data_IF_792692572405
#
_entry.id   IF_792692572405
#
_cell.length_a   1.000
_cell.length_b   1.000
_cell.length_c   1.000
_cell.angle_alpha   90.00
_cell.angle_beta   90.00
_cell.angle_gamma   90.00
#
_symmetry.space_group_name_H-M   'P 1'
#
loop_
_entity.id
_entity.type
_entity.pdbx_description
1 polymer ?
#
# COMPACT_ATOMS: atom_id res chain seq x y z
N UNK A 1 -4.23 -11.27 -14.37
CA UNK A 1 -4.16 -9.82 -13.29
C UNK A 1 -5.52 -9.26 -13.59
N UNK A 2 -6.19 -9.69 -12.42
CA UNK A 2 -7.59 -8.88 -11.94
C UNK A 2 -7.26 -7.02 -12.30
N UNK A 3 -8.47 -6.17 -12.88
CA UNK A 3 -8.43 -5.54 -12.92
C UNK A 3 -9.60 -4.32 -12.42
N UNK A 4 -9.65 -3.57 -11.83
CA UNK A 4 -10.23 -2.56 -11.14
C UNK A 4 -10.38 -1.57 -11.68
N UNK A 5 -11.69 -0.99 -12.22
CA UNK A 5 -11.53 0.43 -13.07
C UNK A 5 -12.18 1.30 -11.97
N UNK A 6 -11.22 2.53 -12.05
CA UNK A 6 -12.13 3.65 -11.09
C UNK A 6 -11.57 5.06 -11.65
N UNK A 7 -12.56 5.87 -12.60
CA UNK A 7 -12.27 7.04 -12.89
C UNK A 7 -11.93 7.68 -14.16
N UNK A 8 -11.91 5.83 -14.94
CA UNK A 8 -11.19 6.21 -16.19
C UNK A 8 -9.97 5.23 -15.95
N UNK A 9 -9.82 4.93 -15.19
CA UNK A 9 -8.43 4.66 -14.79
C UNK A 9 -8.58 3.15 -14.13
N UNK A 10 -7.62 2.19 -14.80
CA UNK A 10 -7.79 0.39 -14.39
C UNK A 10 -6.12 0.15 -13.05
N UNK A 11 -6.89 -0.15 -12.31
CA UNK A 11 -6.27 -0.56 -11.25
C UNK A 11 -5.95 -1.77 -11.59
N UNK A 12 -4.85 -2.83 -11.68
CA UNK A 12 -4.43 -4.61 -11.29
C UNK A 12 -4.32 -4.29 -9.77
N UNK A 13 -4.58 -5.34 -9.87
CA UNK A 13 -4.96 -6.68 -8.31
C UNK A 13 -3.23 -6.78 -7.36
N UNK A 14 -2.36 -6.23 -8.19
CA UNK A 14 -0.99 -5.94 -7.65
C UNK A 14 -0.66 -4.87 -7.89
N UNK A 15 -0.40 -3.86 -6.98
CA UNK A 15 0.18 -2.50 -7.34
C UNK A 15 2.47 -2.56 -6.95
N UNK A 16 2.32 -2.56 -7.66
CA UNK A 16 4.05 -2.04 -7.41
C UNK A 16 4.36 -0.84 -6.79
N UNK A 17 4.69 -1.04 -5.20
CA UNK A 17 5.13 0.01 -4.46
C UNK A 17 6.43 0.34 -4.64
N UNK A 18 6.61 1.30 -5.16
CA UNK A 18 8.14 2.10 -5.73
C UNK A 18 9.07 2.46 -4.77
N UNK A 19 9.04 2.36 -3.56
CA UNK A 19 9.91 3.09 -2.60
C UNK A 19 11.00 2.53 -2.89
N UNK A 20 11.39 1.48 -2.70
CA UNK A 20 12.81 0.79 -3.00
C UNK A 20 13.69 1.61 -4.65
N UNK A 21 12.71 1.78 -5.86
CA UNK A 21 13.36 2.54 -6.97
C UNK A 21 13.61 3.97 -6.34
N UNK A 22 13.72 4.55 -5.55
CA UNK A 22 13.77 6.44 -5.23
C UNK A 22 14.94 6.11 -3.71
N UNK A 23 15.14 4.95 -2.98
CA UNK A 23 15.24 5.11 -1.66
C UNK A 23 16.31 3.46 -1.95
N UNK A 24 17.15 3.89 -0.58
CA UNK A 24 17.46 2.80 0.23
C UNK A 24 16.42 2.34 1.52
N UNK A 25 15.21 1.81 0.80
CA UNK A 25 14.00 1.28 2.01
C UNK A 25 13.91 -0.18 1.58
N UNK A 26 13.81 -0.77 3.54
CA UNK A 26 12.92 -1.88 3.47
C UNK A 26 14.48 -2.34 4.80
N UNK A 27 13.80 -2.79 5.87
CA UNK A 27 14.60 -3.41 6.62
C UNK A 27 15.68 -4.71 6.31
N UNK A 28 15.58 -5.44 5.50
CA UNK A 28 16.62 -6.49 5.09
C UNK A 28 17.15 -6.36 3.29
N UNK A 29 16.89 -4.78 3.21
CA UNK A 29 17.27 -4.03 2.01
C UNK A 29 19.06 -4.22 2.52
N UNK A 30 19.75 -4.68 2.18
CA UNK A 30 21.49 -4.55 1.74
C UNK A 30 21.76 -4.56 0.76
N UNK A 31 21.19 -4.29 -0.39
CA UNK A 31 21.49 -3.55 -1.89
C UNK A 31 21.47 -1.80 -2.00
N UNK A 32 20.55 -1.50 -1.17
CA UNK A 32 20.13 0.05 -1.08
C UNK A 32 19.65 0.64 -2.36
N UNK A 33 19.63 1.70 -2.93
CA UNK A 33 18.98 1.73 -4.33
C UNK A 33 19.53 1.25 -5.27
N UNK A 34 18.38 0.74 -6.88
CA UNK A 34 19.14 0.18 -6.99
C UNK A 34 19.42 1.17 -8.82
N UNK A 35 20.30 0.60 -9.15
CA UNK A 35 20.17 1.64 -10.24
C UNK A 35 19.15 1.59 -11.75
N UNK A 36 19.32 2.68 -12.35
CA UNK A 36 18.31 3.22 -13.41
C UNK A 36 17.75 1.75 -14.30
N UNK A 37 18.79 1.21 -14.91
CA UNK A 37 18.63 0.02 -15.73
C UNK A 37 18.33 -1.39 -14.53
N UNK A 38 18.54 -1.16 -13.24
CA UNK A 38 18.24 -2.78 -12.56
C UNK A 38 16.63 -1.89 -12.28
N UNK A 39 15.96 -0.55 -12.08
CA UNK A 39 14.47 -0.05 -11.62
C UNK A 39 14.18 -0.35 -12.95
N UNK A 40 13.93 -0.20 -14.02
CA UNK A 40 13.85 -0.46 -15.47
C UNK A 40 13.49 -1.95 -15.68
N UNK A 41 14.49 -3.00 -15.11
CA UNK A 41 13.87 -4.74 -15.00
C UNK A 41 12.79 -4.77 -14.45
N UNK A 42 12.38 -4.50 -13.68
CA UNK A 42 11.89 -5.06 -12.29
C UNK A 42 10.63 -3.59 -12.76
N UNK A 43 10.71 -2.85 -13.48
CA UNK A 43 9.03 -2.15 -14.24
C UNK A 43 8.70 -2.97 -16.00
N UNK A 44 9.87 -3.71 -16.60
CA UNK A 44 9.62 -4.31 -17.40
C UNK A 44 9.28 -5.33 -17.01
N UNK A 45 9.57 -6.27 -15.72
CA UNK A 45 8.64 -7.42 -15.18
C UNK A 45 7.33 -7.02 -14.49
N UNK A 46 7.41 -5.80 -14.06
CA UNK A 46 5.59 -5.39 -13.46
C UNK A 46 4.45 -5.47 -14.61
N UNK A 47 5.00 -4.81 -15.79
CA UNK A 47 4.55 -4.33 -17.41
C UNK A 47 4.34 -5.90 -17.50
N UNK A 48 4.82 -7.15 -17.90
CA UNK A 48 5.15 -8.06 -18.61
C UNK A 48 4.05 -9.26 -17.42
N UNK A 49 4.02 -8.90 -16.53
CA UNK A 49 2.58 -9.68 -15.60
C UNK A 49 1.87 -8.69 -15.41
N UNK A 50 1.26 -7.54 -16.21
CA UNK A 50 -0.06 -7.17 -16.07
C UNK A 50 0.05 -6.71 -15.21
N UNK A 51 0.94 -5.39 -14.04
CA UNK A 51 0.58 -5.03 -12.92
C UNK A 51 1.49 -3.96 -13.81
N UNK A 52 -0.15 -2.96 -13.51
CA UNK A 52 0.07 -1.36 -14.62
C UNK A 52 -0.15 -0.17 -13.39
N UNK A 53 -0.27 -0.83 -12.12
CA UNK A 53 -0.72 0.21 -11.00
C UNK A 53 0.83 0.61 -9.87
N UNK A 54 1.42 1.24 -9.78
CA UNK A 54 2.54 1.95 -9.44
C UNK A 54 2.21 2.50 -8.05
N UNK A 55 2.42 2.66 -7.20
CA UNK A 55 1.99 3.43 -5.76
C UNK A 55 3.68 3.88 -5.52
N UNK A 56 3.68 5.40 -5.44
CA UNK A 56 4.64 5.85 -5.51
C UNK A 56 4.41 7.17 -4.41
N UNK A 57 5.57 7.79 -3.91
CA UNK A 57 5.32 9.50 -3.15
C UNK A 57 6.32 10.50 -3.45
N UNK A 58 6.10 11.78 -3.56
CA UNK A 58 7.19 12.36 -2.96
C UNK A 58 8.35 12.43 -2.21
N UNK A 59 8.33 11.77 -1.00
CA UNK A 59 8.81 11.46 -0.24
C UNK A 59 9.45 10.13 -0.20
N UNK A 60 9.38 9.37 -1.16
CA UNK A 60 10.57 8.80 -1.75
C UNK A 60 11.67 8.57 -2.73
N UNK A 61 12.39 9.61 -2.29
CA UNK A 61 13.28 10.13 -2.81
C UNK A 61 13.31 10.33 -4.54
N UNK A 62 14.32 9.83 -5.53
CA UNK A 62 13.85 9.68 -6.86
C UNK A 62 12.87 8.99 -7.58
N UNK A 63 11.98 8.14 -6.70
CA UNK A 63 10.75 7.31 -7.41
C UNK A 63 10.19 7.58 -8.44
N UNK A 64 9.66 9.00 -7.99
CA UNK A 64 8.76 9.82 -9.50
C UNK A 64 9.64 10.17 -10.37
N UNK A 65 10.77 10.61 -10.34
CA UNK A 65 11.79 10.79 -11.23
C UNK A 65 12.08 9.73 -12.06
N UNK A 66 12.20 8.53 -11.38
CA UNK A 66 12.50 7.34 -12.14
C UNK A 66 11.34 6.72 -12.77
N UNK A 67 10.53 6.54 -12.52
CA UNK A 67 9.02 6.32 -13.36
C UNK A 67 8.50 7.05 -14.14
N UNK A 68 9.39 8.44 -14.10
CA UNK A 68 8.98 9.57 -14.94
C UNK A 68 9.65 9.08 -16.37
N UNK A 69 10.89 8.92 -15.93
CA UNK A 69 11.97 8.64 -17.19
C UNK A 69 11.91 7.79 -17.98
N UNK A 70 11.01 6.56 -17.14
CA UNK A 70 10.61 5.06 -17.85
C UNK A 70 9.77 5.22 -18.52
N UNK A 71 8.65 5.55 -17.95
CA UNK A 71 7.29 5.62 -19.05
C UNK A 71 7.65 7.10 -19.95
N UNK A 72 8.32 7.91 -20.10
CA UNK A 72 8.84 8.35 -20.84
C UNK A 72 8.98 7.52 -22.37
N UNK A 73 9.86 7.10 -22.31
CA UNK A 73 9.80 6.23 -23.26
C UNK A 73 8.95 4.55 -23.70
N UNK A 74 8.15 4.56 -23.20
CA UNK A 74 7.43 3.39 -22.39
C UNK A 74 5.77 3.78 -22.98
N UNK A 75 4.79 3.27 -23.79
CA UNK A 75 3.58 3.77 -23.97
C UNK A 75 2.56 2.86 -23.82
N UNK A 76 2.86 2.07 -22.63
CA UNK A 76 1.72 0.69 -22.25
C UNK A 76 1.21 1.49 -21.33
N UNK A 77 -0.03 1.25 -20.87
CA UNK A 77 -1.18 1.85 -20.68
C UNK A 77 -0.82 1.58 -18.92
N UNK A 78 -1.12 2.81 -17.77
CA UNK A 78 -0.32 2.21 -16.58
C UNK A 78 -1.10 3.55 -15.58
N UNK A 79 -1.18 2.90 -14.27
CA UNK A 79 -1.72 4.32 -13.27
C UNK A 79 -0.61 4.36 -11.97
N UNK A 80 -0.49 5.56 -11.92
CA UNK A 80 0.38 5.81 -10.66
C UNK A 80 -0.51 6.63 -9.65
N UNK A 81 -0.06 6.31 -8.56
CA UNK A 81 -0.99 6.99 -7.10
C UNK A 81 0.50 7.10 -6.26
N UNK A 82 0.59 8.49 -6.68
CA UNK A 82 1.53 9.41 -5.69
C UNK A 82 1.18 9.86 -4.58
N UNK A 83 1.53 10.62 -3.76
CA UNK A 83 1.30 11.06 -2.40
C UNK A 83 2.10 11.86 -2.11
N UNK A 84 1.40 12.95 -1.64
CA UNK A 84 2.07 14.12 -0.72
C UNK A 84 2.37 14.18 0.86
N UNK A 85 3.41 14.91 1.14
CA UNK A 85 3.22 15.04 3.04
C UNK A 85 4.01 16.28 3.34
N UNK A 86 3.03 17.02 4.02
CA UNK A 86 3.68 18.66 4.17
C UNK A 86 2.47 18.67 5.97
N UNK A 87 3.92 19.19 6.46
CA UNK A 87 3.63 19.05 8.18
C UNK A 87 3.01 20.41 9.27
N UNK A 88 3.96 21.48 8.50
CA UNK A 88 4.16 22.73 8.93
C UNK A 88 3.75 23.88 8.36
N UNK A 89 2.43 23.81 8.09
CA UNK A 89 1.94 24.95 6.57
C UNK A 89 0.64 25.64 7.55
N UNK A 90 1.14 26.79 7.32
CA UNK A 90 -0.18 27.82 7.75
C UNK A 90 -1.76 27.19 7.18
N UNK A 91 -2.66 27.04 7.37
CA UNK A 91 -4.06 26.85 7.20
C UNK A 91 -4.52 27.97 5.58
N UNK A 92 -3.97 28.99 5.89
CA UNK A 92 -3.98 29.69 4.89
C UNK A 92 -3.21 29.29 3.84
N UNK A 93 -2.22 28.41 4.00
CA UNK A 93 -1.41 27.93 2.40
C UNK A 93 -1.46 27.00 2.36
N UNK A 94 -2.00 26.07 2.68
CA UNK A 94 -2.79 24.45 2.82
C UNK A 94 -3.27 23.88 1.18
N UNK A 95 -4.15 24.95 0.58
CA UNK A 95 -4.12 25.08 -0.28
C UNK A 95 -2.68 25.05 -1.77
N UNK A 96 -2.28 26.04 -1.71
CA UNK A 96 -1.24 26.44 -2.66
C UNK A 96 -0.25 25.58 -2.56
N UNK A 97 0.35 24.85 -1.24
CA UNK A 97 1.17 23.85 -1.32
C UNK A 97 1.03 22.83 -1.60
N UNK A 98 -0.48 22.21 -1.28
CA UNK A 98 -0.96 21.03 -2.00
C UNK A 98 -0.48 21.02 -3.60
N UNK A 99 -1.19 22.26 -4.09
CA UNK A 99 -0.60 22.71 -5.48
C UNK A 99 0.55 22.45 -6.08
N UNK A 100 1.19 23.01 -5.35
CA UNK A 100 2.65 23.41 -5.46
C UNK A 100 3.45 21.88 -5.53
N UNK A 101 2.70 21.07 -4.99
CA UNK A 101 3.55 19.67 -4.60
C UNK A 101 3.05 18.34 -5.24
N UNK A 102 1.47 18.85 -6.00
CA UNK A 102 1.01 18.09 -7.10
C UNK A 102 1.41 18.41 -8.44
N UNK A 103 2.00 19.54 -8.79
CA UNK A 103 2.31 20.02 -9.93
C UNK A 103 3.94 19.58 -9.99
N UNK A 104 4.78 19.57 -9.17
CA UNK A 104 6.35 19.06 -8.28
C UNK A 104 6.24 17.38 -8.89
N UNK A 105 5.06 16.77 -8.65
CA UNK A 105 4.86 15.69 -8.80
C UNK A 105 4.80 15.00 -10.61
N UNK A 106 3.99 16.16 -11.10
CA UNK A 106 3.28 15.88 -12.61
C UNK A 106 4.78 16.20 -13.41
N UNK A 107 5.55 16.72 -12.67
CA UNK A 107 6.52 16.99 -13.40
C UNK A 107 7.65 15.98 -13.04
N UNK A 108 7.82 15.48 -12.19
CA UNK A 108 8.63 14.27 -12.02
C UNK A 108 8.38 13.15 -12.51
N UNK A 109 6.95 12.62 -12.74
CA UNK A 109 6.32 11.54 -13.47
C UNK A 109 6.14 12.16 -15.11
N UNK A 110 6.66 13.40 -15.72
CA UNK A 110 6.35 13.55 -16.90
C UNK A 110 5.15 13.54 -17.34
N UNK A 111 4.18 13.78 -16.56
CA UNK A 111 2.63 13.88 -16.58
C UNK A 111 1.85 15.42 -16.62
N UNK A 112 0.65 15.35 -17.45
CA UNK A 112 0.03 16.69 -17.41
C UNK A 112 -1.25 16.47 -16.53
N UNK A 113 -1.34 15.30 -15.63
CA UNK A 113 -2.49 14.50 -15.32
C UNK A 113 -2.14 13.71 -14.02
N UNK A 114 -2.48 13.72 -12.78
CA UNK A 114 -1.96 12.43 -11.87
C UNK A 114 -3.34 11.19 -12.26
N UNK A 115 -3.20 10.33 -12.43
CA UNK A 115 -4.40 9.42 -12.20
C UNK A 115 -4.91 9.08 -10.71
N UNK A 116 -4.16 8.94 -9.90
CA UNK A 116 -4.07 9.38 -8.10
C UNK A 116 -3.33 10.07 -7.46
N UNK A 117 -4.13 11.09 -6.44
CA UNK A 117 -3.10 11.93 -5.55
C UNK A 117 -3.81 11.12 -4.04
N UNK A 118 -2.43 11.15 -3.26
CA UNK A 118 -3.19 10.98 -1.88
C UNK A 118 -2.73 11.73 -0.92
N UNK A 119 -3.22 11.93 0.00
CA UNK A 119 -2.14 12.63 1.33
C UNK A 119 -1.30 11.10 1.84
N UNK A 120 -0.40 11.48 2.32
CA UNK A 120 0.71 10.27 2.55
C UNK A 120 0.08 9.63 3.85
N UNK A 121 -0.64 10.42 5.07
CA UNK A 121 -0.55 9.37 6.25
C UNK A 121 -2.01 10.50 6.98
N UNK A 122 -2.75 9.92 7.90
CA UNK A 122 -4.14 10.42 8.36
C UNK A 122 -3.85 11.74 9.43
N UNK A 123 -2.59 12.66 9.17
CA UNK A 123 -1.90 13.66 10.53
C UNK A 123 -2.44 14.64 9.81
N UNK A 124 -2.06 14.70 8.37
CA UNK A 124 -2.62 15.97 7.79
C UNK A 124 -4.18 15.66 7.67
N UNK A 125 -4.76 14.93 7.71
CA UNK A 125 -6.63 15.09 8.17
C UNK A 125 -6.21 15.97 8.94
N UNK A 126 -6.15 14.87 10.47
CA UNK A 126 -6.03 15.36 11.74
C UNK A 126 -5.68 17.23 11.80
N UNK A 127 -4.94 17.61 11.27
CA UNK A 127 -4.54 18.75 11.55
C UNK A 127 -5.16 19.94 10.72
N UNK A 128 -5.66 19.47 9.34
CA UNK A 128 -5.75 20.41 8.68
C UNK A 128 -7.71 20.68 8.13
N UNK A 129 -8.28 19.21 8.88
CA UNK A 129 -9.59 18.69 8.41
C UNK A 129 -10.27 18.98 7.19
N UNK A 130 -11.44 19.82 6.91
CA UNK A 130 -12.19 20.34 5.71
C UNK A 130 -11.30 20.91 4.74
N UNK A 131 -10.33 21.75 5.14
CA UNK A 131 -9.70 22.74 4.42
C UNK A 131 -8.86 22.11 3.28
N UNK A 132 -7.86 20.74 3.96
CA UNK A 132 -7.25 20.06 3.17
C UNK A 132 -8.29 19.37 2.10
N UNK A 133 -9.11 19.02 2.73
CA UNK A 133 -10.29 17.99 1.83
C UNK A 133 -10.91 18.70 0.63
N UNK A 134 -11.45 20.06 0.85
CA UNK A 134 -11.60 20.97 0.01
C UNK A 134 -10.80 21.43 -1.26
N UNK A 135 -9.33 21.27 -0.67
CA UNK A 135 -8.25 21.54 -1.24
C UNK A 135 -8.23 20.02 -2.35
N UNK A 136 -8.23 19.24 -2.05
CA UNK A 136 -7.80 17.88 -2.47
C UNK A 136 -9.26 17.70 -4.40
N UNK A 137 -10.58 18.74 -3.38
CA UNK A 137 -11.48 18.48 -4.33
C UNK A 137 -11.64 19.88 -5.28
N UNK A 138 -11.08 20.53 -4.97
CA UNK A 138 -10.33 21.58 -5.75
C UNK A 138 -9.12 21.24 -7.03
N UNK A 139 -8.38 20.54 -6.81
CA UNK A 139 -7.33 20.54 -7.39
C UNK A 139 -7.96 18.69 -8.23
N UNK A 140 -8.56 18.40 -7.85
CA UNK A 140 -9.80 17.72 -8.59
C UNK A 140 -10.26 18.11 -9.91
N UNK A 141 -11.06 18.87 -9.52
CA UNK A 141 -12.54 19.67 -10.29
C UNK A 141 -11.32 20.74 -11.13
N UNK A 142 -9.93 20.94 -10.96
CA UNK A 142 -9.11 21.59 -12.00
C UNK A 142 -8.83 20.64 -12.79
N UNK A 143 -8.28 19.45 -12.78
CA UNK A 143 -8.25 18.78 -13.85
C UNK A 143 -6.88 18.37 -13.41
N UNK A 144 -6.23 18.00 -12.31
CA UNK A 144 -4.48 17.98 -12.12
C UNK A 144 -4.55 16.57 -11.45
N UNK A 145 -5.75 16.14 -10.88
CA UNK A 145 -5.70 14.52 -10.82
C UNK A 145 -7.62 14.16 -11.03
N UNK A 146 -7.65 12.96 -11.55
CA UNK A 146 -8.57 11.83 -11.94
C UNK A 146 -9.36 11.27 -10.72
N UNK A 147 -8.15 11.02 -9.54
CA UNK A 147 -8.73 11.42 -8.37
C UNK A 147 -8.02 11.17 -7.51
N UNK A 148 -8.61 11.33 -6.14
CA UNK A 148 -8.04 11.77 -4.29
C UNK A 148 -8.28 11.01 -3.46
N UNK A 149 -7.18 11.45 -2.24
CA UNK A 149 -7.04 9.90 -1.56
C UNK A 149 -6.70 10.16 -0.18
N UNK A 150 -6.41 9.40 0.71
CA UNK A 150 -5.41 9.36 2.08
C UNK A 150 -4.73 7.65 2.02
N UNK A 151 -3.58 7.85 2.81
CA UNK A 151 -2.85 6.81 2.79
C UNK A 151 -2.94 6.62 4.66
N UNK A 152 -3.16 5.95 5.11
CA UNK A 152 -3.45 5.61 6.75
C UNK A 152 -2.20 4.85 7.39
N UNK A 153 -1.80 5.20 8.24
CA UNK A 153 -0.79 4.64 9.17
C UNK A 153 -1.10 4.12 10.86
N UNK A 154 -2.00 4.57 11.25
CA UNK A 154 -2.68 4.65 11.93
C UNK A 154 -4.36 4.74 12.01
N UNK A 155 -5.11 3.41 11.53
CA UNK A 155 -6.42 3.00 11.34
C UNK A 155 -7.59 3.66 12.16
N UNK A 156 -7.20 3.93 13.64
CA UNK A 156 -8.20 4.04 14.52
C UNK A 156 -9.27 4.78 14.50
N UNK A 157 -8.98 5.76 13.74
CA UNK A 157 -9.62 7.36 13.22
C UNK A 157 -10.33 6.69 12.22
N UNK A 158 -9.87 6.15 10.89
CA UNK A 158 -10.29 5.65 9.97
C UNK A 158 -11.65 5.82 9.41
N UNK A 159 -12.61 5.45 9.98
CA UNK A 159 -14.03 5.40 9.78
C UNK A 159 -14.62 7.43 9.66
N UNK A 160 -13.84 7.63 10.89
CA UNK A 160 -14.16 9.11 11.19
C UNK A 160 -13.60 10.53 10.51
N UNK A 161 -12.53 10.01 9.80
CA UNK A 161 -11.15 10.76 9.28
C UNK A 161 -11.77 10.75 7.32
N UNK A 162 -12.60 9.53 7.53
CA UNK A 162 -13.03 10.01 5.57
C UNK A 162 -14.88 9.96 5.52
N UNK A 163 -15.16 10.30 7.01
CA UNK A 163 -16.93 10.04 6.70
C UNK A 163 -17.08 11.65 5.49
N UNK A 164 -17.16 11.03 4.67
CA UNK A 164 -18.39 12.60 3.73
C UNK A 164 -16.74 13.24 3.04
N UNK A 165 -15.57 12.64 3.00
CA UNK A 165 -14.84 13.36 2.13
C UNK A 165 -14.51 12.84 0.63
N UNK A 166 -15.23 11.96 0.35
CA UNK A 166 -15.87 11.15 -1.01
C UNK A 166 -14.39 11.05 -1.52
N UNK A 167 -13.20 10.21 -1.05
CA UNK A 167 -12.09 9.77 -1.59
C UNK A 167 -12.50 8.52 -2.19
N UNK A 168 -11.41 8.77 -3.36
CA UNK A 168 -11.81 7.65 -4.34
C UNK A 168 -10.94 6.73 -4.14
N UNK A 169 -9.24 6.81 -3.51
CA UNK A 169 -8.59 5.74 -2.81
C UNK A 169 -8.63 5.73 -1.66
N UNK A 170 -8.39 5.08 -1.21
CA UNK A 170 -7.82 5.02 0.59
C UNK A 170 -6.92 3.34 0.71
N UNK A 171 -5.74 3.88 1.17
CA UNK A 171 -4.63 3.18 1.44
C UNK A 171 -4.34 2.91 2.90
N UNK A 172 -4.24 1.39 3.32
CA UNK A 172 -4.13 1.09 4.57
C UNK A 172 -3.12 0.13 4.82
N UNK A 173 -2.52 -0.32 5.93
CA UNK A 173 -1.81 -1.42 6.57
C UNK A 173 -2.89 -2.60 6.55
N UNK A 174 -3.11 -3.25 6.02
CA UNK A 174 -3.52 -4.77 6.56
C UNK A 174 -2.57 -6.18 6.57
N UNK A 175 -2.84 -7.26 7.03
CA UNK A 175 -1.69 -8.61 7.49
C UNK A 175 -2.96 -9.38 8.33
N UNK A 176 -2.69 -10.61 8.21
CA UNK A 176 -3.01 -11.65 8.84
C UNK A 176 -3.47 -10.94 10.38
N UNK A 177 -2.19 -10.72 10.91
CA UNK A 177 -2.19 -10.00 12.76
C UNK A 177 -2.73 -9.12 12.58
N UNK A 178 -2.88 -7.98 11.76
CA UNK A 178 -3.85 -6.61 11.85
C UNK A 178 -4.95 -6.96 10.84
N UNK A 179 -5.65 -7.56 11.35
CA UNK A 179 -7.30 -7.71 10.07
C UNK A 179 -8.30 -7.05 10.80
N UNK A 180 -8.17 -6.03 11.98
CA UNK A 180 -9.11 -5.96 12.39
C UNK A 180 -10.55 -4.84 11.22
N UNK A 181 -9.69 -4.07 10.60
CA UNK A 181 -10.71 -3.22 10.16
C UNK A 181 -11.20 -4.71 8.31
N UNK A 182 -10.84 -5.70 8.42
CA UNK A 182 -11.36 -6.76 8.08
C UNK A 182 -12.68 -7.26 8.95
N UNK A 183 -12.53 -8.01 9.92
CA UNK A 183 -13.10 -8.59 10.68
C UNK A 183 -14.21 -7.89 11.23
N UNK A 184 -14.37 -6.56 11.26
CA UNK A 184 -15.57 -5.76 11.99
C UNK A 184 -16.21 -5.25 10.45
N UNK A 185 -16.14 -5.15 9.12
CA UNK A 185 -16.31 -5.04 8.01
C UNK A 185 -16.24 -3.54 7.51
N UNK A 186 -15.31 -2.96 8.22
CA UNK A 186 -14.82 -1.39 7.89
C UNK A 186 -14.59 -1.77 6.48
N UNK A 187 -13.08 -2.30 5.88
CA UNK A 187 -12.80 -2.55 4.43
C UNK A 187 -13.87 -2.56 3.25
N UNK A 188 -14.98 -3.22 3.29
CA UNK A 188 -16.40 -3.49 2.65
C UNK A 188 -17.18 -2.47 2.98
N UNK A 189 -17.44 -1.75 3.95
CA UNK A 189 -17.89 -0.22 4.03
C UNK A 189 -17.38 1.22 3.62
N UNK A 190 -16.30 0.82 3.12
CA UNK A 190 -15.31 2.00 2.76
C UNK A 190 -15.56 1.42 1.45
N UNK A 191 -15.27 0.44 0.89
CA UNK A 191 -15.47 0.08 -0.42
C UNK A 191 -16.81 0.30 -1.06
N UNK A 192 -17.94 0.03 -0.50
CA UNK A 192 -19.08 0.35 -0.48
C UNK A 192 -19.55 1.81 -0.88
N UNK A 193 -18.81 2.51 -0.30
CA UNK A 193 -19.03 4.18 0.09
C UNK A 193 -17.86 4.70 -1.78
N UNK A 194 -17.46 3.93 -2.63
CA UNK A 194 -16.68 4.01 -3.63
C UNK A 194 -15.55 4.20 -3.60
N UNK A 195 -14.92 3.86 -2.63
CA UNK A 195 -13.30 3.72 -2.44
C UNK A 195 -12.83 2.99 -2.74
N UNK A 196 -11.94 2.74 -3.84
CA UNK A 196 -10.61 1.83 -3.70
C UNK A 196 -9.78 1.48 -2.59
N UNK A 197 -10.31 0.43 -2.19
CA UNK A 197 -8.64 -0.02 -1.06
C UNK A 197 -7.99 -0.21 -1.01
N UNK A 198 -6.91 -0.04 -1.15
CA UNK A 198 -4.92 -0.82 -1.35
C UNK A 198 -5.00 -0.94 0.08
N UNK A 199 -4.42 -2.05 -0.16
CA UNK A 199 -4.05 -2.92 1.17
C UNK A 199 -1.97 -3.24 0.72
N UNK A 200 -1.45 -2.16 1.88
CA UNK A 200 0.23 -2.17 2.33
C UNK A 200 0.55 -3.07 3.78
N UNK A 201 1.49 -3.48 3.67
CA UNK A 201 2.47 -4.17 4.53
C UNK A 201 1.82 -5.92 4.87
N UNK A 202 1.86 -6.14 3.72
CA UNK A 202 1.49 -7.82 3.96
C UNK A 202 1.66 -9.01 4.80
N UNK A 203 3.21 -8.78 4.67
CA UNK A 203 4.34 -9.62 5.73
C UNK A 203 4.42 -8.92 6.97
N UNK A 204 3.66 -7.94 7.12
CA UNK A 204 4.34 -6.81 8.81
C UNK A 204 5.63 -6.65 8.48
N UNK A 205 6.63 -6.10 7.48
CA UNK A 205 7.76 -6.20 7.40
C UNK A 205 8.80 -7.22 7.09
N UNK A 206 8.07 -8.39 6.90
CA UNK A 206 8.86 -9.74 6.76
C UNK A 206 8.86 -10.75 8.79
N UNK A 207 7.90 -9.82 9.22
CA UNK A 207 7.82 -11.02 10.48
C UNK A 207 7.48 -11.89 10.55
N UNK A 208 6.32 -12.62 9.44
CA UNK A 208 5.90 -13.82 9.33
C UNK A 208 6.91 -15.15 9.01
N UNK A 209 8.12 -14.11 8.48
CA UNK A 209 9.28 -15.49 7.69
C UNK A 209 10.37 -15.14 8.63
N UNK A 210 10.15 -14.40 10.05
CA UNK A 210 11.57 -14.53 10.58
C UNK A 210 11.64 -15.64 11.96
N UNK A 211 12.55 -16.47 12.23
CA UNK A 211 12.99 -17.41 13.04
C UNK A 211 12.27 -16.89 14.37
N UNK A 212 11.19 -17.40 15.29
CA UNK A 212 10.43 -17.19 16.53
C UNK A 212 11.27 -17.20 17.49
N UNK A 213 12.61 -17.86 17.68
CA UNK A 213 13.66 -17.75 18.99
C UNK A 213 14.15 -16.61 18.55
N UNK A 214 14.53 -15.80 17.30
CA UNK A 214 14.76 -14.79 17.13
C UNK A 214 14.32 -13.19 17.43
N UNK A 215 12.97 -13.18 17.72
CA UNK A 215 12.55 -12.09 17.55
C UNK A 215 13.06 -10.53 18.58
N UNK A 216 12.97 -9.71 18.26
CA UNK A 216 13.16 -8.97 19.41
C UNK A 216 12.19 -8.32 20.44
N UNK A 217 12.81 -8.07 21.56
CA UNK A 217 11.98 -8.44 22.92
C UNK A 217 10.90 -7.76 23.32
N UNK A 218 10.96 -6.67 22.68
CA UNK A 218 9.38 -5.90 23.04
C UNK A 218 8.35 -7.08 21.66
N UNK A 219 8.47 -7.27 21.24
CA UNK A 219 8.02 -8.43 20.21
C UNK A 219 7.62 -10.20 20.27
N UNK A 220 8.86 -10.43 21.78
CA UNK A 220 8.31 -11.88 22.05
C UNK A 220 7.28 -12.17 22.11
N UNK A 221 6.23 -11.75 22.41
CA UNK A 221 4.75 -12.47 22.55
C UNK A 221 4.07 -12.80 20.97
N UNK A 222 4.90 -12.33 20.49
CA UNK A 222 4.62 -12.58 18.51
C UNK A 222 4.78 -14.31 18.68
N UNK A 223 5.62 -14.86 19.51
CA UNK A 223 6.23 -16.25 19.44
C UNK A 223 5.27 -17.12 19.15
N UNK A 224 4.05 -17.40 20.28
CA UNK A 224 3.11 -17.94 19.76
C UNK A 224 1.77 -18.49 18.73
N UNK A 225 1.28 -16.70 18.64
CA UNK A 225 0.90 -16.61 17.34
C UNK A 225 1.59 -16.85 16.00
N UNK A 226 2.89 -16.44 15.90
CA UNK A 226 3.60 -17.31 14.74
C UNK A 226 3.89 -18.41 14.33
N UNK A 227 4.29 -19.04 15.62
CA UNK A 227 4.67 -20.78 15.55
C UNK A 227 3.35 -21.30 15.51
N UNK A 228 1.64 -20.91 15.72
CA UNK A 228 0.47 -21.29 15.28
C UNK A 228 0.43 -20.84 13.93
N UNK A 229 0.31 -19.89 13.42
CA UNK A 229 0.44 -19.06 12.18
C UNK A 229 1.54 -20.47 11.37
N UNK A 230 2.77 -20.53 11.38
CA UNK A 230 3.19 -21.05 10.62
C UNK A 230 3.02 -22.99 10.49
N UNK A 231 2.78 -23.76 11.79
CA UNK A 231 1.35 -24.81 11.62
C UNK A 231 0.71 -24.76 10.84
N UNK A 232 -0.21 -23.74 11.03
CA UNK A 232 -0.96 -23.61 9.74
C UNK A 232 -0.99 -23.86 8.45
N UNK A 233 0.44 -23.16 7.91
CA UNK A 233 0.88 -23.03 6.22
C UNK A 233 0.88 -24.43 6.08
N UNK A 234 1.85 -25.52 7.24
CA UNK A 234 2.30 -26.62 6.81
C UNK A 234 1.24 -27.49 6.61
N UNK A 235 0.40 -27.59 7.51
CA UNK A 235 -0.96 -28.24 8.01
C UNK A 235 -1.97 -28.35 6.58
N UNK A 236 -1.95 -26.56 6.19
CA UNK A 236 -2.93 -26.90 5.00
C UNK A 236 -2.63 -26.83 3.73
N UNK A 237 -0.87 -27.28 3.88
CA UNK A 237 -0.10 -27.48 2.36
C UNK A 237 0.05 -25.83 1.67
N UNK A 238 0.15 -24.41 2.18
CA UNK A 238 0.11 -23.13 1.69
C UNK A 238 1.20 -22.80 2.39
N UNK A 239 2.10 -22.38 1.36
CA UNK A 239 3.23 -21.52 1.79
C UNK A 239 2.67 -20.48 2.40
N UNK A 240 3.75 -19.38 3.49
CA UNK A 240 3.58 -18.87 4.28
C UNK A 240 3.07 -17.59 3.16
N UNK A 241 3.98 -17.00 2.47
CA UNK A 241 3.72 -15.89 1.58
C UNK A 241 2.52 -16.05 0.65
N UNK A 242 1.67 -17.59 0.50
CA UNK A 242 0.39 -17.93 -0.48
C UNK A 242 -0.60 -17.49 0.61
N UNK A 243 -0.29 -17.66 1.98
CA UNK A 243 -1.29 -17.55 3.33
C UNK A 243 -1.53 -15.95 3.41
N UNK A 244 -0.47 -15.09 3.64
CA UNK A 244 -0.49 -14.24 3.62
C UNK A 244 -1.08 -13.43 2.71
N UNK A 245 -0.98 -13.34 0.96
CA UNK A 245 -1.46 -13.36 -0.14
C UNK A 245 -2.92 -12.99 0.27
N UNK A 246 -3.05 -14.44 0.09
CA UNK A 246 -4.28 -15.09 -0.20
C UNK A 246 -5.61 -14.54 0.96
N UNK A 247 -5.11 -14.17 2.07
CA UNK A 247 -6.38 -13.84 3.00
C UNK A 247 -6.21 -12.52 3.21
N UNK A 248 -5.50 -11.46 2.76
CA UNK A 248 -5.90 -10.40 1.71
C UNK A 248 -6.37 -9.93 0.86
N UNK A 249 -5.97 -10.82 -0.10
CA UNK A 249 -6.48 -11.12 -1.66
C UNK A 249 -7.78 -11.20 -1.81
N UNK A 250 -8.19 -12.52 -0.91
CA UNK A 250 -9.66 -13.07 -0.97
C UNK A 250 -10.81 -12.22 -0.10
N UNK A 251 -10.14 -10.69 0.55
CA UNK A 251 -10.95 -10.08 1.25
C UNK A 251 -12.09 -9.15 0.04
N UNK A 252 -12.85 -9.68 0.55
CA UNK A 252 -14.02 -8.29 -0.30
C UNK A 252 -14.26 -7.24 0.06
N UNK A 253 -14.33 -5.93 -0.70
CA UNK A 253 -13.61 -4.90 -0.83
C UNK A 253 -12.36 -4.57 -1.21
N UNK A 254 -11.99 -5.27 -1.25
CA UNK A 254 -10.13 -4.68 -1.29
C UNK A 254 -9.79 -4.51 -2.90
N UNK A 255 -9.17 -3.49 -3.77
CA UNK A 255 -9.28 -3.54 -4.90
C UNK A 255 -7.40 -3.93 -5.60
N UNK A 256 -6.83 -3.91 -4.58
CA UNK A 256 -5.22 -3.76 -4.89
C UNK A 256 -4.55 -4.34 -3.68
N UNK A 257 -3.59 -4.98 -3.62
CA UNK A 257 -2.39 -4.86 -2.59
C UNK A 257 -1.32 -4.03 -3.33
N UNK A 258 -0.16 -3.50 -2.41
CA UNK A 258 0.56 -3.26 -2.43
C UNK A 258 2.34 -3.55 -2.21
N UNK A 259 2.87 -4.28 -3.43
CA UNK A 259 3.86 -5.28 -3.17
C UNK A 259 4.98 -4.05 -3.21
N UNK A 260 6.29 -4.03 -2.45
CA UNK A 260 7.30 -3.72 -2.64
C UNK A 260 8.73 -5.15 -3.05
N UNK A 261 9.16 -4.33 -3.68
CA UNK A 261 10.37 -5.61 -4.17
C UNK A 261 11.80 -4.88 -4.37
N UNK A 262 12.79 -5.84 -4.75
CA UNK A 262 14.03 -4.98 -4.71
C UNK A 262 14.40 -6.06 -6.11
N UNK A 263 13.88 -6.91 -6.68
CA UNK A 263 14.31 -7.89 -7.71
C UNK A 263 13.17 -8.15 -8.78
N UNK A 264 13.40 -8.41 -9.79
CA UNK A 264 12.37 -9.17 -10.80
C UNK A 264 11.52 -10.36 -10.23
N UNK A 265 12.84 -11.15 -9.57
CA UNK A 265 12.41 -12.75 -9.18
C UNK A 265 11.37 -12.79 -7.78
N UNK A 266 11.79 -11.61 -7.27
CA UNK A 266 10.93 -11.58 -5.97
C UNK A 266 9.40 -10.78 -6.64
N UNK A 267 9.31 -9.93 -7.55
CA UNK A 267 8.10 -9.30 -8.36
C UNK A 267 7.15 -10.54 -8.86
N UNK A 268 7.86 -11.73 -9.52
CA UNK A 268 7.33 -12.33 -10.58
C UNK A 268 7.08 -13.56 -9.30
N UNK A 269 7.53 -13.83 -7.94
CA UNK A 269 6.87 -14.47 -7.27
C UNK A 269 5.13 -13.84 -6.50
N UNK A 270 5.32 -12.41 -6.32
CA UNK A 270 4.53 -11.77 -6.11
C UNK A 270 2.88 -11.92 -7.01
N UNK A 271 3.74 -11.47 -7.90
CA UNK A 271 2.62 -11.91 -9.13
C UNK A 271 2.17 -13.33 -9.30
N UNK A 272 2.58 -14.06 -9.06
CA UNK A 272 2.28 -15.43 -9.03
C UNK A 272 0.95 -16.24 -8.09
N UNK A 273 1.79 -15.43 -6.04
CA UNK A 273 1.01 -15.35 -5.50
C UNK A 273 -0.90 -14.80 -5.38
N UNK A 274 -1.07 -13.90 -6.35
CA UNK A 274 -2.09 -13.27 -6.54
C UNK A 274 -3.16 -13.75 -7.47
N UNK A 275 -2.25 -15.05 -8.20
CA UNK A 275 -3.09 -15.94 -9.14
C UNK A 275 -3.36 -17.40 -8.61
N UNK A 276 -2.68 -17.18 -7.11
CA UNK A 276 -2.57 -18.22 -6.39
C UNK A 276 -4.42 -19.05 -6.17
N UNK A 277 -4.50 -20.27 -5.97
CA UNK A 277 -5.73 -20.64 -5.50
C UNK A 277 -6.53 -19.49 -4.12
N UNK A 278 -7.58 -19.57 -3.84
CA UNK A 278 -7.88 -19.29 -2.97
C UNK A 278 -7.84 -20.12 -1.27
N UNK A 279 -7.17 -20.14 -0.49
CA UNK A 279 -7.78 -20.16 0.83
C UNK A 279 -8.86 -21.11 1.44
N UNK A 280 -8.80 -22.12 2.24
CA UNK A 280 -10.66 -22.65 2.78
C UNK A 280 -10.93 -21.45 3.51
N UNK A 281 -12.06 -21.35 3.85
CA UNK A 281 -12.66 -20.59 5.06
C UNK A 281 -12.53 -21.28 6.01
N UNK A 282 -12.15 -22.10 6.30
CA UNK A 282 -11.32 -23.08 7.88
C UNK A 282 -9.99 -22.59 7.96
N UNK A 283 -8.97 -22.70 7.17
CA UNK A 283 -7.70 -21.62 7.06
C UNK A 283 -7.77 -20.70 7.04
N UNK A 284 -8.80 -20.07 6.85
CA UNK A 284 -9.17 -17.87 6.62
C UNK A 284 -9.69 -17.95 8.46
N UNK A 285 -10.17 -18.81 8.67
CA UNK A 285 -11.27 -18.77 10.09
C UNK A 285 -10.15 -19.04 11.21
N UNK A 286 -9.22 -19.94 10.93
CA UNK A 286 -8.25 -20.05 11.65
C UNK A 286 -7.12 -19.14 11.90
N UNK A 287 -6.56 -18.07 10.62
CA UNK A 287 -5.65 -17.86 10.73
C UNK A 287 -6.58 -16.16 11.29
N UNK A 288 -7.38 -16.34 11.61
CA UNK A 288 -8.48 -14.85 12.23
C UNK A 288 -8.75 -15.01 13.57
N UNK A 289 -8.23 -16.38 14.38
CA UNK A 289 -8.87 -16.62 15.56
C UNK A 289 -7.16 -16.38 16.32
N UNK A 290 -5.73 -16.83 15.56
CA UNK A 290 -4.64 -16.63 15.76
C UNK A 290 -4.59 -15.38 15.51
N UNK A 291 -4.82 -14.61 15.24
CA UNK A 291 -4.75 -13.10 15.30
C UNK A 291 -5.35 -12.48 16.38
N UNK A 292 -6.57 -12.96 16.89
CA UNK A 292 -6.94 -12.33 18.36
C UNK A 292 -5.99 -12.49 19.88
N UNK A 293 -5.00 -13.09 19.64
CA UNK A 293 -4.50 -13.13 20.90
C UNK A 293 -2.48 -12.40 20.08
N UNK A 294 -2.79 -11.64 19.32
CA UNK A 294 -1.49 -10.56 18.94
C UNK A 294 -1.73 -9.27 19.81
N UNK A 295 -0.72 -9.34 20.73
CA UNK A 295 -0.62 -7.77 21.22
C UNK A 295 -0.08 -6.84 20.05
N UNK A 296 -1.00 -5.64 20.98
CA UNK A 296 -0.94 -4.47 19.60
C UNK A 296 0.54 -3.91 19.47
N UNK A 297 0.90 -3.86 20.32
CA UNK A 297 2.94 -3.53 19.77
C UNK A 297 3.54 -4.30 19.28
N UNK A 298 3.18 -5.39 18.44
CA UNK A 298 3.27 -6.38 17.19
C UNK A 298 2.94 -5.75 15.88
N UNK A 299 1.71 -5.64 16.05
CA UNK A 299 1.53 -4.61 14.72
C UNK A 299 1.26 -3.30 14.45
N UNK A 300 2.38 -2.55 15.15
CA UNK A 300 3.49 -1.30 14.90
C UNK A 300 5.01 -1.76 15.22
N UNK A 301 5.32 -1.91 13.79
CA UNK A 301 6.34 -2.19 13.58
C UNK A 301 7.69 -0.83 14.05
N UNK A 302 7.37 0.15 13.83
CA UNK A 302 7.72 1.35 14.50
C UNK A 302 8.40 1.34 16.11
N UNK A 303 7.62 0.79 16.74
CA UNK A 303 7.65 0.32 18.01
C UNK A 303 8.73 -0.81 18.95
N UNK A 304 9.15 -1.59 17.24
CA UNK A 304 9.88 -2.95 18.12
C UNK A 304 11.47 -2.46 18.08
N UNK A 305 11.86 -1.71 17.33
CA UNK A 305 13.60 -1.10 18.23
C UNK A 305 13.79 0.23 19.03
N UNK A 306 12.33 0.67 19.71
CA UNK A 306 12.35 1.83 20.18
C UNK A 306 12.84 1.19 21.74
#
# INVERSE_FOLDING_TARGET
>A
MRITEKNGRKISALTLGTAQLGLAYGVNNGRGMPSFEEASLILDTALSEGIISFDTAKAYGESEAVLGRYFAKEGRERTIITKVLFTDVDVSQVKDTLFAAARDSMRKLGTERLPFLKLHNESMLEKYGDVIVRALHELKAEGLADGIGVSFSDKKKIVELTKGCGFDVIQMPANIFDNREIADGTVKRLSESGACIFIRSLYLQGLFFKDTDSLPEKIRSAKGPLDRLHRLAEDSGVGMAELAVSFIRDTEGIASLILGCETPGQLLEGASLINAPKISEEVRREAMRIAEDVEPVVIRPWEWYK
#
